data_IF_707127820068
#
_entry.id   IF_707127820068
#
_cell.length_a   1.000
_cell.length_b   1.000
_cell.length_c   1.000
_cell.angle_alpha   90.00
_cell.angle_beta   90.00
_cell.angle_gamma   90.00
#
_symmetry.space_group_name_H-M   'P 1'
#
loop_
_entity.id
_entity.type
_entity.pdbx_description
1 polymer ?
#
# COMPACT_ATOMS: atom_id res chain seq x y z
N UNK A 1 14.60 1.39 11.40
CA UNK A 1 13.12 1.58 11.14
C UNK A 1 12.69 2.81 10.61
N UNK A 2 12.87 3.74 11.26
CA UNK A 2 12.17 5.35 11.21
C UNK A 2 12.22 5.53 9.45
N UNK A 3 13.65 5.10 9.03
CA UNK A 3 14.07 5.65 7.70
C UNK A 3 13.47 5.27 6.74
N UNK A 4 13.36 3.61 7.04
CA UNK A 4 13.00 2.69 5.92
C UNK A 4 10.94 2.77 6.10
N UNK A 5 10.67 3.22 6.92
CA UNK A 5 9.27 3.84 7.05
C UNK A 5 8.96 5.43 6.13
N UNK A 6 9.81 5.97 6.05
CA UNK A 6 9.46 7.03 5.58
C UNK A 6 9.53 7.50 4.14
N UNK A 7 11.09 6.31 3.88
CA UNK A 7 11.14 5.74 2.71
C UNK A 7 10.54 5.13 1.78
N UNK A 8 9.35 4.53 2.47
CA UNK A 8 8.11 3.61 2.10
C UNK A 8 7.12 4.76 1.64
N UNK A 9 6.94 5.49 2.57
CA UNK A 9 5.92 6.29 2.26
C UNK A 9 6.53 7.41 0.68
N UNK A 10 7.18 7.71 0.66
CA UNK A 10 7.88 8.69 -0.29
C UNK A 10 8.15 7.74 -1.79
N UNK A 11 8.17 6.30 -1.29
CA UNK A 11 7.76 5.24 -2.81
C UNK A 11 6.32 5.96 -3.21
N UNK A 12 5.83 5.20 -2.20
CA UNK A 12 4.22 5.13 -2.27
C UNK A 12 3.66 6.65 -2.84
N UNK A 13 4.25 7.86 -2.88
CA UNK A 13 3.62 9.24 -3.22
C UNK A 13 3.91 9.18 -4.62
N UNK A 14 5.40 8.78 -4.49
CA UNK A 14 6.15 9.03 -6.34
C UNK A 14 5.07 7.98 -7.20
N UNK A 15 4.80 6.89 -7.10
CA UNK A 15 3.54 6.01 -7.84
C UNK A 15 2.99 6.66 -7.82
N UNK A 16 1.84 7.01 -7.06
CA UNK A 16 0.93 7.45 -6.78
C UNK A 16 0.99 8.91 -7.69
N UNK A 17 1.83 9.87 -7.75
CA UNK A 17 1.84 10.85 -8.90
C UNK A 17 2.11 10.14 -10.15
N UNK A 18 3.11 8.91 -10.11
CA UNK A 18 3.16 8.97 -11.83
C UNK A 18 2.13 8.53 -12.09
N UNK A 19 1.10 7.30 -11.37
CA UNK A 19 0.11 6.95 -12.16
C UNK A 19 -1.14 7.65 -12.81
N UNK A 20 -1.29 8.86 -11.38
CA UNK A 20 -1.92 9.88 -12.03
C UNK A 20 -1.87 10.83 -13.21
N UNK A 21 -0.87 10.94 -13.29
CA UNK A 21 0.31 11.93 -14.33
C UNK A 21 -0.18 11.13 -15.70
N UNK A 22 0.07 9.80 -15.58
CA UNK A 22 -0.09 8.70 -16.86
C UNK A 22 -2.07 8.28 -17.00
N UNK A 23 -2.79 8.75 -16.31
CA UNK A 23 -3.51 8.59 -16.17
C UNK A 23 -4.71 9.55 -16.91
N UNK A 24 -4.16 10.92 -16.73
CA UNK A 24 -4.32 12.02 -17.30
C UNK A 24 -3.79 12.40 -19.24
N UNK A 25 -2.53 11.15 -19.23
CA UNK A 25 -2.50 10.89 -20.80
C UNK A 25 -3.57 9.65 -21.71
N UNK A 26 -4.57 9.22 -20.62
CA UNK A 26 -4.97 8.44 -21.37
C UNK A 26 -4.71 7.33 -21.19
N UNK A 27 -2.99 6.83 -20.94
CA UNK A 27 -2.14 5.56 -20.84
C UNK A 27 -2.73 4.48 -19.57
N UNK A 28 -4.24 4.34 -19.38
CA UNK A 28 -4.25 3.56 -18.38
C UNK A 28 -3.86 2.06 -18.28
N UNK A 29 -4.76 1.86 -19.46
CA UNK A 29 -4.28 0.13 -19.85
C UNK A 29 -2.90 -0.03 -20.46
N UNK A 30 -1.63 0.45 -19.42
CA UNK A 30 -0.10 0.32 -19.72
C UNK A 30 0.04 -0.97 -19.30
N UNK A 31 0.89 -1.99 -19.01
CA UNK A 31 1.42 -2.12 -18.28
C UNK A 31 2.32 -1.39 -17.59
N UNK A 32 2.69 -0.58 -17.71
CA UNK A 32 3.79 0.17 -16.44
C UNK A 32 2.63 0.38 -15.95
N UNK A 33 1.24 0.79 -16.11
CA UNK A 33 0.53 1.69 -14.98
C UNK A 33 -0.29 0.52 -14.05
N UNK A 34 -0.13 -0.85 -14.49
CA UNK A 34 -1.10 -1.64 -13.84
C UNK A 34 0.05 -2.58 -13.04
N UNK A 35 1.65 -2.41 -13.37
CA UNK A 35 2.62 -2.39 -12.39
C UNK A 35 2.99 -1.58 -11.17
N UNK A 36 2.18 -0.26 -11.70
CA UNK A 36 2.26 0.59 -10.86
C UNK A 36 0.93 0.55 -9.51
N UNK A 37 0.04 0.52 -10.42
CA UNK A 37 -1.27 0.56 -8.98
C UNK A 37 -0.93 -1.04 -8.58
N UNK A 38 -0.44 -2.38 -8.61
CA UNK A 38 -0.02 -3.67 -8.04
C UNK A 38 0.96 -3.06 -6.87
N UNK A 39 1.91 -2.32 -7.39
CA UNK A 39 3.03 -1.88 -6.45
C UNK A 39 2.61 -0.85 -5.55
N UNK A 40 1.57 -0.24 -5.67
CA UNK A 40 0.91 0.73 -4.85
C UNK A 40 0.04 -0.03 -3.49
N UNK A 41 -0.55 -0.99 -4.21
CA UNK A 41 -1.10 -2.19 -3.12
C UNK A 41 -0.41 -3.06 -1.98
N UNK A 42 0.74 -3.54 -2.61
CA UNK A 42 1.49 -4.07 -1.90
C UNK A 42 2.39 -2.96 -0.97
N UNK A 43 2.59 -2.06 -1.56
CA UNK A 43 3.09 -0.83 -0.28
C UNK A 43 2.20 -0.29 0.93
N UNK A 44 1.20 -0.34 0.36
CA UNK A 44 0.04 -0.55 1.73
C UNK A 44 0.20 -1.27 2.28
N UNK A 45 0.11 -2.27 2.12
CA UNK A 45 -0.21 -3.76 2.65
C UNK A 45 1.04 -3.76 3.72
N UNK A 46 2.49 -3.77 3.25
CA UNK A 46 3.58 -3.39 4.01
C UNK A 46 3.75 -2.37 4.96
N UNK A 47 3.05 -1.18 4.62
CA UNK A 47 2.78 0.20 5.53
C UNK A 47 2.37 -0.18 6.19
N UNK A 48 1.06 -1.17 6.93
CA UNK A 48 0.29 -1.75 7.54
C UNK A 48 1.08 -2.68 8.75
N UNK A 49 1.75 -3.46 7.99
CA UNK A 49 2.58 -4.64 8.71
C UNK A 49 3.58 -3.81 9.52
N UNK A 50 4.49 -2.90 9.08
CA UNK A 50 5.51 -2.06 9.43
C UNK A 50 4.68 -0.68 10.73
N UNK A 51 3.95 -0.35 10.19
CA UNK A 51 3.01 0.00 11.44
C UNK A 51 2.44 -0.37 12.83
N UNK A 52 1.94 -1.81 12.16
CA UNK A 52 1.66 -2.62 13.34
C UNK A 52 3.21 -3.25 14.33
N UNK A 53 4.29 -3.88 13.49
CA UNK A 53 5.33 -4.24 14.52
C UNK A 53 5.58 -2.86 15.21
N UNK A 54 5.71 -1.35 14.36
CA UNK A 54 6.16 -0.49 15.50
C UNK A 54 5.30 -0.08 16.68
N UNK A 55 3.89 -0.19 16.49
CA UNK A 55 2.99 -0.27 17.64
C UNK A 55 3.15 -1.22 18.81
N UNK A 56 3.21 -2.39 18.14
CA UNK A 56 3.61 -3.63 18.90
C UNK A 56 5.34 -3.12 20.07
N UNK A 57 6.10 -2.84 19.15
CA UNK A 57 7.83 -2.25 20.05
C UNK A 57 6.99 -1.16 20.71
N UNK A 58 6.36 -0.16 20.55
CA UNK A 58 6.11 0.69 21.46
C UNK A 58 5.29 0.26 22.94
N UNK A 59 4.26 -0.29 22.33
CA UNK A 59 3.90 -1.16 23.65
C UNK A 59 4.61 -1.97 24.62
N UNK A 60 5.66 -2.63 24.37
CA UNK A 60 6.65 -3.40 24.90
C UNK A 60 7.35 -2.36 25.52
N UNK A 61 8.36 -1.07 25.06
CA UNK A 61 8.78 -0.38 25.35
C UNK A 61 8.17 0.30 26.72
N UNK A 62 6.98 0.95 26.17
CA UNK A 62 6.20 1.58 27.61
C UNK A 62 5.57 0.61 28.58
N UNK A 63 5.37 -0.82 28.58
CA UNK A 63 5.32 -1.21 29.43
C UNK A 63 6.34 -1.89 30.32
N UNK A 64 7.39 -1.91 29.71
CA UNK A 64 9.38 -2.62 30.68
C UNK A 64 8.99 -1.92 31.83
N UNK A 65 9.34 -3.13 33.11
CA UNK A 65 9.05 -2.52 34.59
C UNK A 65 9.94 -1.34 34.84
N UNK A 66 9.45 -0.07 35.39
CA UNK A 66 10.20 1.08 35.40
C UNK A 66 9.44 2.61 34.86
N UNK A 67 8.77 2.22 33.51
CA UNK A 67 7.90 2.91 32.65
C UNK A 67 6.71 3.03 33.12
N UNK A 68 6.01 1.77 33.61
CA UNK A 68 4.57 1.92 33.71
C UNK A 68 4.14 2.98 34.32
N UNK A 69 3.39 4.07 33.85
CA UNK A 69 2.36 5.14 33.83
C UNK A 69 1.23 4.38 34.45
N UNK A 70 1.13 4.45 35.79
CA UNK A 70 -0.42 3.85 36.41
C UNK A 70 -1.51 4.60 35.82
N UNK A 71 -2.52 4.02 35.28
CA UNK A 71 -3.59 4.25 34.05
C UNK A 71 -3.58 3.88 32.91
N UNK A 72 -2.75 3.93 31.95
CA UNK A 72 -2.51 4.08 30.56
C UNK A 72 -2.05 2.22 29.86
N UNK A 73 -3.46 1.75 29.63
CA UNK A 73 -4.36 0.44 29.17
C UNK A 73 -3.29 0.75 27.76
N UNK A 74 -2.24 0.99 27.15
CA UNK A 74 -1.70 0.74 25.53
C UNK A 74 -2.20 -0.73 24.98
N UNK A 75 -2.83 -0.33 23.37
CA UNK A 75 -3.12 -1.47 23.11
C UNK A 75 -2.19 -1.72 21.50
N UNK A 76 -2.39 -2.35 21.30
CA UNK A 76 -1.56 -2.56 19.99
C UNK A 76 -3.15 -3.06 19.13
N UNK A 77 -3.55 -1.93 18.09
CA UNK A 77 -4.67 -2.04 17.75
C UNK A 77 -3.65 -1.98 16.04
N UNK A 78 -4.73 -3.32 15.10
CA UNK A 78 -3.99 -3.67 13.82
C UNK A 78 -4.62 -2.44 13.15
N UNK A 79 -3.96 -1.53 12.45
CA UNK A 79 -4.39 -0.26 11.11
C UNK A 79 -4.95 -1.44 10.60
N UNK A 80 -6.21 -1.63 10.45
CA UNK A 80 -6.86 -2.07 9.03
C UNK A 80 -6.99 -1.29 7.71
N UNK A 81 -6.82 -0.07 7.72
CA UNK A 81 -7.33 0.62 6.24
C UNK A 81 -6.26 0.65 5.58
N UNK A 82 -4.66 0.60 5.75
CA UNK A 82 -3.47 0.16 4.99
C UNK A 82 -3.94 -1.19 4.40
N UNK A 83 -4.28 -2.40 4.78
CA UNK A 83 -4.60 -3.56 4.45
C UNK A 83 -6.39 -3.43 3.56
N UNK A 84 -7.44 -3.05 3.87
CA UNK A 84 -8.26 -2.47 2.82
C UNK A 84 -7.92 -1.69 1.59
N UNK A 85 -6.97 -1.07 1.99
CA UNK A 85 -6.49 -0.17 0.82
C UNK A 85 -5.71 -0.66 -0.05
N UNK A 86 -5.04 -1.43 0.69
CA UNK A 86 -3.72 -2.29 -0.36
C UNK A 86 -4.74 -3.39 -1.14
N UNK A 87 -5.95 -4.45 -0.87
CA UNK A 87 -6.35 -5.19 -0.90
C UNK A 87 -7.26 -4.82 -2.06
N UNK A 88 -7.87 -3.00 -2.20
CA UNK A 88 -8.96 -2.62 -3.07
C UNK A 88 -7.65 -2.22 -4.46
N UNK A 89 -6.34 -1.50 -4.21
CA UNK A 89 -5.69 -1.37 -5.11
C UNK A 89 -4.91 -2.65 -6.03
N UNK A 90 -4.70 -3.89 -5.20
CA UNK A 90 -4.62 -5.05 -5.76
C UNK A 90 -6.05 -5.75 -6.83
N UNK A 91 -7.04 -5.28 -6.22
CA UNK A 91 -8.28 -5.94 -7.14
C UNK A 91 -8.05 -4.51 -8.47
N UNK A 92 -8.16 -3.57 -8.27
CA UNK A 92 -8.24 -2.99 -9.27
C UNK A 92 -6.71 -3.26 -10.51
N UNK A 93 -5.57 -3.34 -9.80
CA UNK A 93 -4.85 -3.64 -10.87
C UNK A 93 -4.82 -4.65 -11.64
N UNK A 94 -5.18 -6.23 -11.35
CA UNK A 94 -6.19 -7.32 -11.64
C UNK A 94 -7.19 -6.99 -12.75
N UNK A 95 -7.65 -5.79 -11.97
CA UNK A 95 -9.08 -5.56 -13.48
C UNK A 95 -8.28 -4.61 -14.48
N UNK A 96 -7.68 -3.86 -14.37
CA UNK A 96 -6.53 -3.06 -15.69
C UNK A 96 -5.51 -4.08 -16.39
N UNK A 97 -5.11 -5.40 -15.77
CA UNK A 97 -4.79 -6.21 -16.30
C UNK A 97 -5.66 -6.83 -17.58
N UNK A 98 -6.47 -7.30 -16.88
CA UNK A 98 -8.07 -8.15 -17.32
C UNK A 98 -8.43 -7.58 -18.45
N UNK A 99 -8.54 -5.91 -18.29
CA UNK A 99 -9.05 -4.95 -19.31
C UNK A 99 -8.02 -4.95 -20.47
N UNK A 100 -6.54 -5.04 -20.27
CA UNK A 100 -5.85 -5.14 -21.26
C UNK A 100 -5.73 -6.25 -22.06
N UNK A 101 -5.74 -7.35 -21.46
CA UNK A 101 -5.57 -8.78 -22.15
C UNK A 101 -7.15 -9.06 -23.10
N UNK A 102 -8.19 -8.26 -22.46
CA UNK A 102 -9.14 -8.71 -23.62
C UNK A 102 -9.20 -7.78 -24.55
N UNK A 103 -8.43 -6.42 -24.69
CA UNK A 103 -7.86 -5.91 -25.56
C UNK A 103 -7.09 -6.42 -26.38
N UNK A 104 -6.08 -6.83 -26.49
CA UNK A 104 -5.41 -7.70 -26.71
C UNK A 104 -5.86 -8.65 -27.56
N UNK A 105 -6.69 -8.95 -27.41
CA UNK A 105 -7.62 -10.40 -27.79
C UNK A 105 -8.88 -10.02 -29.28
N UNK A 106 -9.32 -8.68 -28.75
CA UNK A 106 -9.98 -8.08 -29.47
C UNK A 106 -9.73 -7.29 -30.66
N UNK A 107 -8.38 -6.87 -30.45
CA UNK A 107 -7.37 -6.69 -31.55
C UNK A 107 -6.78 -7.47 -32.39
N UNK A 108 -6.57 -9.32 -32.12
CA UNK A 108 -6.41 -10.16 -32.65
C UNK A 108 -7.19 -10.59 -33.47
N UNK A 109 -9.02 -10.23 -33.34
CA UNK A 109 -9.94 -11.35 -34.16
C UNK A 109 -10.26 -10.29 -35.40
N UNK A 110 -9.46 -8.93 -35.05
CA UNK A 110 -10.62 -8.09 -36.57
C UNK A 110 -9.02 -8.32 -37.83
#
# INVERSE_FOLDING_TARGET
MVVAYISIGIAFFVKLYQLIASIGQNKIFEMTNIKRVTSLGWLAILIGIITYQLNYLFFYIKNAPGLQHEGEIYKAELPCWPFLLGLVLLTVGYTFKKGLELKEENDMTI
#
